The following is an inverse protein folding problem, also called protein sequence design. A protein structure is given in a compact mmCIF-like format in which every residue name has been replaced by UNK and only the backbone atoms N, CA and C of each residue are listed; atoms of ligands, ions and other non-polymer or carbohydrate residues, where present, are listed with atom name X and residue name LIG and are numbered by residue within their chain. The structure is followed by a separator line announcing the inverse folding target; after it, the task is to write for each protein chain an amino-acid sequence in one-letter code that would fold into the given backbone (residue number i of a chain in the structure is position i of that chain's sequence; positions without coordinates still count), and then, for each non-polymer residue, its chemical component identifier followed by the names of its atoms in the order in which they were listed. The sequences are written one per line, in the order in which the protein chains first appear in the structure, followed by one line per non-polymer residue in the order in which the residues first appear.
data_IF_779159462304
#
_entry.id   IF_779159462304
#
_cell.length_a   1.000
_cell.length_b   1.000
_cell.length_c   1.000
_cell.angle_alpha   90.00
_cell.angle_beta   90.00
_cell.angle_gamma   90.00
#
_symmetry.space_group_name_H-M   'P 1'
#
loop_
_entity.id
_entity.type
_entity.pdbx_description
1 polymer ?
#
# COMPACT_ATOMS: atom_id res chain seq x y z
N UNK A 1 -20.41 13.63 -25.37
CA UNK A 1 -20.39 13.01 -24.52
C UNK A 1 -19.99 13.49 -23.57
N UNK A 2 -20.57 13.73 -22.56
CA UNK A 2 -20.38 13.96 -21.38
C UNK A 2 -19.89 13.39 -20.28
N UNK A 3 -18.50 12.98 -20.00
CA UNK A 3 -18.32 11.92 -18.91
C UNK A 3 -19.05 12.35 -17.55
N UNK A 4 -19.26 11.09 -17.35
CA UNK A 4 -20.32 11.62 -15.97
C UNK A 4 -19.53 11.81 -14.50
N UNK A 5 -19.88 13.35 -14.39
CA UNK A 5 -19.16 14.09 -12.98
C UNK A 5 -19.87 13.25 -11.78
N UNK A 6 -18.21 13.12 -10.96
CA UNK A 6 -18.48 13.08 -10.01
C UNK A 6 -19.63 13.76 -8.77
N UNK A 7 -20.72 13.53 -8.96
CA UNK A 7 -22.04 14.29 -8.17
C UNK A 7 -21.52 14.65 -6.67
N UNK A 8 -21.02 13.49 -5.79
CA UNK A 8 -20.65 14.35 -4.58
C UNK A 8 -19.50 16.20 -4.74
N UNK A 9 -19.00 15.80 -5.78
CA UNK A 9 -17.87 17.00 -5.70
C UNK A 9 -19.23 18.53 -6.57
N UNK A 10 -20.39 18.08 -6.95
CA UNK A 10 -21.43 19.39 -7.35
C UNK A 10 -22.15 19.65 -6.01
N UNK A 11 -21.80 19.12 -5.00
CA UNK A 11 -22.92 19.40 -3.46
C UNK A 11 -21.84 21.05 -3.40
N UNK A 12 -23.11 22.02 -2.83
CA UNK A 12 -22.64 23.22 -2.26
C UNK A 12 -21.20 22.53 -0.77
N UNK A 13 -20.61 24.03 -0.57
CA UNK A 13 -19.73 24.08 -0.30
C UNK A 13 -19.43 22.98 1.24
N UNK A 14 -20.62 23.90 1.84
CA UNK A 14 -20.95 23.32 3.49
C UNK A 14 -20.91 21.64 3.58
N UNK A 15 -22.05 21.29 2.27
CA UNK A 15 -22.48 19.78 2.40
C UNK A 15 -20.98 18.98 1.86
N UNK A 16 -20.28 19.38 1.44
CA UNK A 16 -19.47 18.52 0.73
C UNK A 16 -18.02 18.55 1.76
N UNK A 17 -18.42 19.97 2.39
CA UNK A 17 -17.09 20.08 3.56
C UNK A 17 -17.42 18.52 4.75
N UNK A 18 -18.83 18.67 5.10
CA UNK A 18 -19.24 17.58 5.96
C UNK A 18 -19.05 16.48 5.23
N UNK A 19 -19.29 15.96 4.33
CA UNK A 19 -19.00 14.73 3.55
C UNK A 19 -17.30 14.48 3.91
N UNK A 20 -16.72 15.20 3.36
CA UNK A 20 -15.31 15.32 3.66
C UNK A 20 -14.82 14.81 4.54
N UNK A 21 -15.27 15.61 5.76
CA UNK A 21 -14.59 15.67 7.05
C UNK A 21 -14.90 14.04 8.18
N UNK A 22 -16.24 12.94 7.39
CA UNK A 22 -16.84 11.68 7.63
C UNK A 22 -16.02 11.05 7.04
N UNK A 23 -14.89 11.30 6.02
CA UNK A 23 -14.21 10.37 5.18
C UNK A 23 -12.72 10.03 6.33
N UNK A 24 -12.38 8.53 5.87
CA UNK A 24 -11.21 8.60 6.77
C UNK A 24 -10.00 8.93 5.27
N UNK A 25 -8.56 8.83 5.96
CA UNK A 25 -7.48 9.75 5.53
C UNK A 25 -7.16 8.51 3.89
N UNK A 26 -7.66 7.14 3.92
CA UNK A 26 -7.50 5.85 2.94
C UNK A 26 -8.75 6.47 1.82
N UNK A 27 -9.45 6.78 2.39
CA UNK A 27 -11.34 7.55 1.56
C UNK A 27 -10.55 8.60 0.62
N UNK A 28 -10.41 9.82 1.24
CA UNK A 28 -9.36 10.97 0.89
C UNK A 28 -8.42 10.73 -0.26
N UNK A 29 -7.70 9.39 0.42
CA UNK A 29 -6.85 9.42 -0.71
C UNK A 29 -7.32 8.68 -1.97
N UNK A 30 -8.19 8.14 -2.01
CA UNK A 30 -8.45 7.76 -3.09
C UNK A 30 -9.20 8.66 -3.94
N UNK A 31 -10.16 8.97 -3.39
CA UNK A 31 -11.05 10.02 -4.07
C UNK A 31 -10.36 11.08 -4.42
N UNK A 32 -8.90 11.63 -3.56
CA UNK A 32 -7.67 12.38 -4.52
C UNK A 32 -7.27 11.98 -5.90
N UNK A 33 -7.50 10.73 -5.89
CA UNK A 33 -6.68 9.73 -6.84
C UNK A 33 -7.06 9.89 -8.66
N UNK A 34 -9.12 10.24 -7.92
CA UNK A 34 -10.09 9.89 -9.17
C UNK A 34 -9.94 11.12 -10.21
N UNK A 35 -9.64 11.97 -9.78
CA UNK A 35 -9.08 13.95 -10.71
C UNK A 35 -9.04 14.86 -10.29
N UNK A 36 -8.12 15.66 -10.99
CA UNK A 36 -7.49 16.72 -10.88
C UNK A 36 -8.48 17.56 -9.65
N UNK A 37 -9.58 17.82 -10.17
CA UNK A 37 -11.01 18.31 -9.37
C UNK A 37 -10.91 17.75 -8.03
N UNK A 38 -11.02 16.30 -7.99
CA UNK A 38 -10.85 15.74 -6.97
C UNK A 38 -10.48 15.77 -5.37
N UNK A 39 -8.56 15.89 -5.98
CA UNK A 39 -7.83 16.29 -5.43
C UNK A 39 -7.70 17.90 -5.28
N UNK A 40 -8.08 18.82 -5.84
CA UNK A 40 -7.98 20.15 -5.55
C UNK A 40 -9.13 20.28 -4.11
N UNK A 41 -10.37 19.81 -4.47
CA UNK A 41 -11.25 19.61 -3.45
C UNK A 41 -10.48 18.92 -2.04
N UNK A 42 -10.09 17.89 -1.87
CA UNK A 42 -9.64 17.00 -0.92
C UNK A 42 -8.57 18.05 -0.52
N UNK A 43 -7.54 18.63 -0.77
CA UNK A 43 -6.43 19.29 -0.45
C UNK A 43 -6.63 21.15 0.31
N UNK A 44 -8.19 21.47 -0.64
CA UNK A 44 -8.88 22.81 0.41
C UNK A 44 -9.71 22.35 1.87
N UNK A 45 -9.82 21.29 1.80
CA UNK A 45 -11.43 20.87 2.69
C UNK A 45 -10.69 19.72 3.57
N UNK A 46 -9.46 19.21 3.84
CA UNK A 46 -8.90 17.87 4.41
C UNK A 46 -8.82 18.82 6.24
N UNK A 47 -9.03 18.06 7.17
CA UNK A 47 -9.28 18.44 8.43
C UNK A 47 -7.37 18.63 8.95
N UNK A 48 -6.78 19.17 8.88
CA UNK A 48 -5.30 19.72 8.98
C UNK A 48 -5.44 19.19 10.75
N UNK A 49 -6.23 19.56 11.57
CA UNK A 49 -6.26 19.45 12.91
C UNK A 49 -6.43 17.76 13.37
N UNK A 50 -6.94 17.23 12.24
CA UNK A 50 -6.71 15.15 12.69
C UNK A 50 -5.44 14.92 12.81
N UNK A 51 -4.90 14.46 13.74
CA UNK A 51 -3.44 14.37 14.72
C UNK A 51 -3.26 12.21 13.98
N UNK A 52 -3.15 12.78 12.54
CA UNK A 52 -2.79 11.59 12.04
C UNK A 52 -1.57 10.72 11.63
N UNK A 53 -0.62 9.95 11.89
CA UNK A 53 0.24 9.32 11.30
C UNK A 53 0.63 8.32 9.99
N UNK A 54 0.93 8.74 9.32
CA UNK A 54 1.75 7.98 8.31
C UNK A 54 2.83 6.56 8.74
N UNK A 55 2.17 5.45 7.96
CA UNK A 55 2.58 4.52 8.49
C UNK A 55 3.85 3.92 7.48
N UNK A 56 4.66 3.61 7.21
CA UNK A 56 5.67 2.83 6.03
C UNK A 56 5.88 1.48 6.66
N UNK A 57 5.65 0.46 5.89
CA UNK A 57 5.48 -0.75 6.34
C UNK A 57 6.57 -1.86 5.38
N UNK A 58 7.50 -2.09 5.42
CA UNK A 58 8.21 -3.62 4.73
C UNK A 58 8.25 -4.47 5.49
N UNK A 59 7.73 -5.29 6.62
CA UNK A 59 8.47 -5.89 7.43
C UNK A 59 8.40 -7.51 6.89
N UNK A 60 7.05 -7.56 6.65
CA UNK A 60 6.40 -8.95 6.22
C UNK A 60 6.65 -8.87 5.26
N UNK A 61 5.83 -7.77 4.28
CA UNK A 61 5.31 -7.90 2.54
C UNK A 61 6.11 -6.72 2.08
N UNK A 62 5.29 -6.57 0.96
CA UNK A 62 5.63 -5.32 -0.48
C UNK A 62 5.86 -4.25 0.57
N UNK A 63 6.56 -3.28 -0.12
CA UNK A 63 6.29 -1.70 0.60
C UNK A 63 5.12 -1.01 0.30
N UNK A 64 4.08 -1.27 1.84
CA UNK A 64 3.22 -0.35 1.44
C UNK A 64 3.19 1.07 2.63
N UNK A 65 2.56 2.11 2.59
CA UNK A 65 1.72 2.97 3.27
C UNK A 65 0.51 2.73 3.98
N UNK A 66 0.52 3.51 4.83
CA UNK A 66 -0.65 3.54 5.87
C UNK A 66 -1.03 4.77 6.43
N UNK A 67 -2.20 4.65 7.26
CA UNK A 67 -2.38 5.65 8.07
C UNK A 67 -3.14 5.05 9.27
N UNK A 68 -2.54 5.71 10.52
CA UNK A 68 -2.90 5.94 11.83
C UNK A 68 -3.73 7.03 12.35
N UNK A 69 -5.18 6.48 13.38
CA UNK A 69 -5.85 7.90 13.72
C UNK A 69 -6.58 7.46 14.54
N UNK A 70 -6.11 7.20 15.82
CA UNK A 70 -7.06 6.80 17.07
C UNK A 70 -7.44 5.57 17.04
N UNK A 71 -7.17 4.67 16.92
CA UNK A 71 -7.20 2.75 15.99
C UNK A 71 -6.19 2.65 15.62
N UNK A 72 -6.41 0.88 15.60
CA UNK A 72 -5.84 0.17 14.68
C UNK A 72 -4.80 0.75 13.54
N UNK A 73 -3.54 0.05 12.91
CA UNK A 73 -2.53 0.22 11.51
C UNK A 73 -3.81 0.10 10.87
N UNK A 74 -3.79 0.73 9.71
CA UNK A 74 -4.72 0.75 8.72
C UNK A 74 -3.61 0.68 6.89
N UNK A 75 -2.72 -0.38 6.86
CA UNK A 75 -2.34 -0.12 5.24
C UNK A 75 -3.35 1.00 4.06
N UNK A 76 -2.80 1.17 3.79
CA UNK A 76 -3.83 1.77 2.38
C UNK A 76 -3.39 1.34 0.86
N UNK A 77 -2.43 1.78 0.95
CA UNK A 77 -1.60 1.37 -0.67
C UNK A 77 -0.16 0.37 -0.11
N UNK A 78 -0.07 -0.54 -1.33
CA UNK A 78 1.18 -1.66 -1.82
C UNK A 78 1.87 -1.15 -2.74
N UNK A 79 2.97 -0.87 -2.96
CA UNK A 79 3.75 -0.63 -4.26
C UNK A 79 4.66 -2.18 -4.32
N UNK A 80 3.92 -2.54 -5.89
CA UNK A 80 4.14 -3.79 -6.43
C UNK A 80 4.95 -3.66 -7.68
N UNK A 81 5.99 -4.57 -8.46
CA UNK A 81 7.28 -4.00 -9.14
C UNK A 81 5.90 -4.84 -10.65
N UNK A 82 6.28 -3.72 -11.53
CA UNK A 82 5.25 -4.12 -12.63
C UNK A 82 5.40 -5.73 -13.47
N UNK A 83 6.88 -5.94 -13.04
CA UNK A 83 6.90 -7.19 -13.75
C UNK A 83 6.04 -8.58 -13.39
N UNK A 84 6.00 -8.13 -11.60
CA UNK A 84 5.38 -9.82 -11.08
C UNK A 84 3.98 -9.44 -12.24
N UNK A 85 3.41 -8.83 -12.91
CA UNK A 85 1.95 -8.87 -13.74
C UNK A 85 2.02 -9.71 -14.67
N UNK A 86 3.25 -9.73 -15.19
CA UNK A 86 3.93 -10.91 -16.44
C UNK A 86 4.11 -12.38 -16.17
N UNK A 87 4.82 -12.85 -15.09
CA UNK A 87 5.42 -13.65 -14.27
C UNK A 87 4.22 -15.04 -14.36
N UNK A 88 2.94 -14.35 -13.63
CA UNK A 88 2.09 -14.82 -13.79
C UNK A 88 1.53 -15.72 -15.07
N UNK A 89 1.33 -14.69 -16.03
CA UNK A 89 0.28 -14.97 -17.58
C UNK A 89 1.67 -15.96 -18.37
N UNK A 90 3.02 -16.07 -17.73
CA UNK A 90 4.01 -17.19 -18.33
C UNK A 90 4.10 -18.52 -17.98
N UNK A 91 3.74 -18.73 -16.24
CA UNK A 91 3.69 -20.09 -16.06
C UNK A 91 2.23 -20.73 -16.13
N UNK A 92 1.36 -20.43 -16.44
CA UNK A 92 -0.12 -21.34 -17.18
C UNK A 92 -0.15 -21.46 -18.22
N UNK A 93 0.40 -21.74 -19.02
CA UNK A 93 0.37 -22.73 -20.32
C UNK A 93 1.02 -23.64 -20.73
N UNK A 94 1.67 -23.84 -19.49
CA UNK A 94 2.48 -25.35 -19.13
C UNK A 94 2.12 -26.02 -18.20
N UNK A 95 1.14 -26.69 -17.98
CA UNK A 95 0.76 -27.77 -16.66
C UNK A 95 -0.30 -28.45 -16.88
N UNK A 96 -0.63 -29.04 -18.04
CA UNK A 96 -1.84 -30.02 -17.86
C UNK A 96 -0.74 -31.28 -18.25
N UNK A 97 -0.43 -32.36 -17.34
CA UNK A 97 -0.55 -33.65 -17.25
C UNK A 97 -0.25 -34.11 -15.68
N UNK A 98 -1.15 -35.02 -16.04
CA UNK A 98 -1.36 -36.38 -14.39
C UNK A 98 -0.40 -37.28 -14.20
N UNK A 99 -0.37 -36.75 -12.90
CA UNK A 99 -1.10 -38.01 -12.37
C UNK A 99 -0.70 -38.54 -10.75
N UNK A 100 -1.59 -39.36 -10.01
CA UNK A 100 -1.37 -39.36 -8.52
C UNK A 100 -0.49 -40.30 -8.33
N UNK A 101 0.09 -40.06 -6.89
CA UNK A 101 0.11 -40.60 -5.98
C UNK A 101 0.13 -40.66 -4.36
N UNK A 102 -0.32 -41.55 -3.35
CA UNK A 102 -0.48 -41.72 -2.22
C UNK A 102 1.10 -41.60 -1.57
N UNK A 103 1.41 -41.36 -0.04
CA UNK A 103 0.60 -41.46 0.70
C UNK A 103 1.51 -41.20 2.26
N UNK A 104 1.24 -40.20 3.15
CA UNK A 104 1.49 -40.28 4.83
C UNK A 104 2.63 -40.74 5.75
N UNK A 105 3.10 -39.98 6.45
CA UNK A 105 2.15 -39.95 8.00
C UNK A 105 2.87 -39.14 8.58
N UNK A 106 2.24 -38.08 9.66
CA UNK A 106 2.44 -38.06 10.98
C UNK A 106 3.51 -36.52 11.63
N UNK A 107 2.86 -35.73 11.80
CA UNK A 107 2.64 -34.96 13.58
C UNK A 107 3.38 -34.06 14.21
N UNK A 108 2.03 -32.69 13.96
CA UNK A 108 2.09 -31.98 15.00
C UNK A 108 1.16 -30.66 14.90
N UNK A 109 0.81 -31.10 16.01
CA UNK A 109 -0.39 -30.04 16.85
C UNK A 109 -0.15 -28.68 16.78
N UNK A 110 -0.71 -28.12 15.14
CA UNK A 110 -0.99 -26.78 15.20
C UNK A 110 -2.51 -26.63 15.19
N UNK A 111 -2.93 -25.63 15.60
CA UNK A 111 -3.83 -24.81 15.27
C UNK A 111 -4.23 -24.35 14.22
N UNK A 112 -4.73 -25.52 13.18
CA UNK A 112 -4.88 -25.09 11.63
C UNK A 112 -6.04 -24.64 11.26
N UNK A 113 -6.08 -23.47 11.13
CA UNK A 113 -7.00 -22.31 10.60
C UNK A 113 -7.50 -23.57 9.04
N UNK A 114 -8.58 -23.73 8.81
CA UNK A 114 -8.30 -24.20 7.07
C UNK A 114 -8.45 -23.03 6.10
N UNK A 115 -6.97 -23.80 5.24
CA UNK A 115 -6.80 -22.76 4.28
C UNK A 115 -7.65 -22.52 3.66
N UNK A 116 -8.17 -21.29 3.56
CA UNK A 116 -9.33 -20.60 2.28
C UNK A 116 -7.93 -20.65 1.00
N UNK A 117 -8.67 -21.64 0.36
CA UNK A 117 -7.85 -21.69 -1.05
C UNK A 117 -8.01 -20.13 -1.71
N UNK A 118 -7.40 -19.06 -1.40
CA UNK A 118 -7.17 -17.98 -1.81
C UNK A 118 -7.56 -18.10 -3.75
N UNK A 119 -8.68 -17.88 -4.46
CA UNK A 119 -8.82 -17.67 -5.99
C UNK A 119 -7.74 -16.96 -6.31
N UNK A 120 -6.65 -16.99 -6.88
CA UNK A 120 -5.92 -16.41 -7.11
C UNK A 120 -7.09 -15.04 -8.52
N UNK A 121 -7.00 -14.01 -7.99
CA UNK A 121 -8.29 -13.37 -9.17
C UNK A 121 -7.24 -12.64 -9.99
N UNK A 122 -6.83 -12.94 -11.34
CA UNK A 122 -5.79 -12.50 -11.92
C UNK A 122 -6.11 -11.15 -12.72
N UNK A 123 -5.76 -10.30 -12.63
CA UNK A 123 -6.58 -9.22 -13.10
C UNK A 123 -5.47 -8.79 -13.85
N UNK A 124 -5.77 -8.75 -15.35
CA UNK A 124 -5.19 -7.97 -16.44
C UNK A 124 -4.79 -6.92 -16.60
N UNK A 125 -3.45 -6.73 -16.90
CA UNK A 125 -3.40 -5.15 -17.11
C UNK A 125 -3.91 -4.04 -17.54
N UNK A 126 -4.52 -4.63 -18.36
CA UNK A 126 -5.48 -3.87 -19.33
C UNK A 126 -6.78 -3.03 -19.06
N UNK A 127 -6.78 -3.53 -17.81
CA UNK A 127 -8.11 -3.69 -17.03
C UNK A 127 -7.79 -2.51 -15.54
N UNK A 128 -6.55 -2.63 -15.31
CA UNK A 128 -5.55 -1.65 -14.80
C UNK A 128 -6.14 -0.03 -15.02
N UNK A 129 -6.51 0.73 -13.63
CA UNK A 129 -6.65 2.10 -13.76
C UNK A 129 -5.84 2.93 -14.16
N UNK A 130 -5.36 3.61 -14.80
CA UNK A 130 -4.12 4.40 -15.37
C UNK A 130 -4.42 6.25 -14.36
N UNK A 131 -3.84 6.01 -13.50
CA UNK A 131 -4.07 7.28 -12.76
C UNK A 131 -2.26 8.04 -13.03
N UNK A 132 -2.96 9.74 -12.60
CA UNK A 132 -1.49 10.48 -12.29
C UNK A 132 -1.53 10.91 -11.30
N UNK A 133 -0.31 10.42 -10.99
CA UNK A 133 0.56 10.65 -9.29
C UNK A 133 1.05 11.67 -9.16
N UNK A 134 0.86 12.66 -8.98
CA UNK A 134 2.15 13.65 -9.18
C UNK A 134 2.44 13.92 -10.32
N UNK A 135 3.75 13.86 -11.23
CA UNK A 135 4.02 13.97 -12.75
C UNK A 135 3.89 12.51 -13.15
N UNK A 136 3.73 11.80 -12.66
CA UNK A 136 3.90 9.96 -13.22
C UNK A 136 2.75 9.52 -13.33
N UNK A 137 2.71 8.65 -14.82
CA UNK A 137 1.51 7.90 -14.63
C UNK A 137 1.83 6.27 -13.83
N UNK A 138 0.69 6.10 -13.08
CA UNK A 138 0.72 5.07 -12.75
C UNK A 138 -0.45 3.70 -12.67
N UNK A 139 -0.26 2.72 -12.95
CA UNK A 139 -1.51 1.92 -13.10
C UNK A 139 -1.68 1.35 -11.58
N UNK A 140 -2.72 1.25 -11.39
CA UNK A 140 -3.58 1.15 -9.68
C UNK A 140 -4.65 -0.12 -10.01
N UNK A 141 -4.63 -0.77 -9.21
CA UNK A 141 -5.52 -1.86 -9.09
C UNK A 141 -6.39 -1.40 -7.57
N UNK A 142 -7.80 -2.04 -7.66
CA UNK A 142 -8.57 -2.14 -5.85
C UNK A 142 -8.45 -4.14 -5.67
N UNK A 143 -6.90 -3.97 -5.14
CA UNK A 143 -6.77 -5.42 -4.50
C UNK A 143 -8.20 -5.55 -3.02
N UNK A 144 -7.99 -6.75 -2.35
CA UNK A 144 -9.04 -7.31 -1.90
C UNK A 144 -9.24 -6.47 -0.77
N UNK A 145 -8.03 -6.17 0.19
CA UNK A 145 -8.14 -5.09 1.49
C UNK A 145 -7.26 -3.75 0.90
N UNK A 146 -6.83 -3.56 -0.02
CA UNK A 146 -5.50 -2.43 -0.20
C UNK A 146 -5.36 -2.47 -1.40
N UNK A 147 -4.98 -0.69 -1.98
CA UNK A 147 -4.98 -0.51 -3.48
C UNK A 147 -3.56 -0.56 -3.76
N UNK A 148 -3.39 -1.30 -4.73
CA UNK A 148 -2.01 -1.65 -5.71
C UNK A 148 -1.64 -0.98 -6.61
N UNK A 149 -0.41 -0.38 -6.50
CA UNK A 149 0.01 0.47 -6.71
C UNK A 149 1.52 -0.13 -7.86
N UNK A 150 1.19 -0.08 -9.52
CA UNK A 150 2.23 -1.44 -9.92
C UNK A 150 3.25 -0.07 -10.45
N UNK A 151 4.55 0.07 -10.75
CA UNK A 151 5.76 0.51 -10.39
C UNK A 151 6.74 -0.19 -11.52
N UNK A 152 7.32 0.24 -12.38
CA UNK A 152 8.70 0.04 -12.91
C UNK A 152 9.77 -0.09 -12.34
N UNK A 153 9.80 0.83 -11.13
CA UNK A 153 10.99 0.94 -9.77
C UNK A 153 10.27 1.30 -8.80
N UNK A 154 9.94 -0.14 -7.73
CA UNK A 154 9.54 0.54 -6.58
C UNK A 154 9.74 1.51 -6.04
N UNK A 155 10.91 1.67 -5.70
CA UNK A 155 11.53 2.71 -4.90
C UNK A 155 10.80 4.18 -5.43
N UNK A 156 11.12 4.52 -6.93
CA UNK A 156 10.63 5.93 -7.11
C UNK A 156 9.49 5.66 -7.15
N UNK A 157 8.20 5.10 -7.45
CA UNK A 157 7.21 5.14 -7.33
C UNK A 157 6.45 5.59 -5.80
N UNK A 158 7.16 4.24 -4.74
CA UNK A 158 6.84 4.65 -3.16
C UNK A 158 7.24 5.94 -3.04
N UNK A 159 8.27 6.73 -3.36
CA UNK A 159 8.72 8.30 -3.59
C UNK A 159 7.92 8.95 -4.09
N UNK A 160 7.03 8.86 -5.01
CA UNK A 160 5.76 10.03 -5.70
C UNK A 160 4.92 9.62 -5.20
N UNK A 161 4.47 8.41 -4.61
CA UNK A 161 3.02 8.19 -3.81
C UNK A 161 3.72 9.17 -2.81
N UNK A 162 4.89 8.96 -1.66
CA UNK A 162 4.72 9.84 -0.55
C UNK A 162 5.04 11.17 -0.79
N UNK A 163 5.43 11.38 -2.09
CA UNK A 163 5.46 13.03 -2.26
C UNK A 163 4.23 13.45 -2.44
N UNK A 164 3.10 12.97 -3.00
CA UNK A 164 1.77 12.79 -3.04
C UNK A 164 0.82 13.16 -2.21
N UNK A 165 1.46 12.04 -1.22
CA UNK A 165 0.65 12.23 0.36
C UNK A 165 1.29 13.73 0.91
N UNK A 166 2.24 13.80 0.97
CA UNK A 166 2.76 15.12 1.41
C UNK A 166 2.09 16.52 0.98
N UNK A 167 2.12 16.26 0.02
CA UNK A 167 1.42 17.51 -0.65
C UNK A 167 -0.29 17.63 -0.67
N UNK A 168 -0.70 16.33 -0.26
CA UNK A 168 -2.26 16.56 0.23
C UNK A 168 -2.45 16.69 1.44
N UNK A 169 -2.23 15.96 2.35
CA UNK A 169 -1.64 16.08 3.28
C UNK A 169 -0.81 16.76 4.55
N UNK A 170 -0.06 17.17 3.67
CA UNK A 170 1.41 18.09 4.69
C UNK A 170 2.42 17.17 4.78
N UNK A 171 3.18 17.48 6.05
CA UNK A 171 4.24 17.08 6.91
C UNK A 171 3.58 16.09 7.57
N UNK A 172 3.14 14.94 7.63
CA UNK A 172 2.49 13.85 8.89
C UNK A 172 3.89 13.83 9.43
N UNK A 173 3.25 13.37 10.75
CA UNK A 173 4.17 12.55 11.61
C UNK A 173 4.68 11.26 10.87
N UNK A 174 5.48 10.56 11.21
CA UNK A 174 6.02 9.34 10.04
C UNK A 174 6.64 8.31 11.25
N UNK A 175 5.78 7.26 11.46
CA UNK A 175 6.34 5.54 11.68
C UNK A 175 6.66 5.14 10.34
N UNK A 176 8.19 4.27 10.64
CA UNK A 176 8.52 3.61 9.97
C UNK A 176 8.75 2.08 10.53
N UNK A 177 8.28 1.14 9.99
CA UNK A 177 8.73 -0.14 10.50
C UNK A 177 9.23 -0.93 8.73
N UNK A 178 10.27 -1.62 9.02
CA UNK A 178 11.21 -2.05 7.91
C UNK A 178 11.88 -3.27 8.21
N UNK A 179 11.58 -3.90 7.26
CA UNK A 179 13.06 -4.74 7.42
C UNK A 179 14.23 -4.37 6.39
N UNK A 180 15.38 -4.72 7.22
CA UNK A 180 16.81 -4.69 6.51
C UNK A 180 16.99 -4.03 4.99
N UNK A 181 16.54 -4.79 4.28
CA UNK A 181 15.97 -5.17 2.73
C UNK A 181 15.50 -3.78 2.58
N UNK A 182 14.91 -3.04 3.36
CA UNK A 182 13.92 -1.82 3.00
C UNK A 182 14.58 -0.90 3.32
N UNK A 183 15.72 -0.42 4.14
CA UNK A 183 16.76 0.24 4.86
C UNK A 183 16.35 1.68 3.96
N UNK A 184 16.57 1.59 2.40
CA UNK A 184 15.70 2.73 1.95
C UNK A 184 14.86 3.44 1.91
N UNK A 185 13.79 3.12 2.99
CA UNK A 185 12.63 3.56 3.27
C UNK A 185 12.94 4.54 4.25
N UNK A 186 13.81 4.86 5.21
CA UNK A 186 14.96 5.69 5.54
C UNK A 186 15.33 6.85 5.18
N UNK A 187 15.93 6.26 3.73
CA UNK A 187 16.45 7.27 2.54
C UNK A 187 15.41 8.25 2.34
N UNK A 188 14.68 7.87 1.77
CA UNK A 188 12.81 8.46 1.05
C UNK A 188 12.75 9.23 1.93
N UNK A 189 12.91 9.21 3.21
CA UNK A 189 12.12 10.23 4.11
C UNK A 189 12.96 11.90 4.25
N UNK A 190 12.29 12.94 3.79
CA UNK A 190 12.97 14.35 3.75
C UNK A 190 12.92 14.40 5.55
N UNK A 191 11.45 14.43 5.94
CA UNK A 191 11.60 14.75 7.55
C UNK A 191 12.14 13.12 8.34
N UNK A 192 12.63 13.83 9.61
CA UNK A 192 13.01 12.89 10.73
C UNK A 192 11.70 11.79 11.24
N UNK A 193 11.57 10.59 10.56
CA UNK A 193 10.68 10.15 11.62
C UNK A 193 10.51 10.11 13.27
N UNK A 194 9.00 9.95 13.34
CA UNK A 194 8.73 10.35 15.28
C UNK A 194 9.42 8.62 15.58
N UNK A 195 9.18 7.61 14.77
CA UNK A 195 10.00 5.85 15.59
C UNK A 195 9.95 5.12 14.28
N UNK A 196 10.99 4.87 14.57
CA UNK A 196 11.83 3.44 13.31
C UNK A 196 11.94 2.22 14.49
N UNK A 197 11.36 1.30 13.70
CA UNK A 197 11.53 0.20 13.99
C UNK A 197 11.86 -0.83 12.94
N UNK A 198 13.18 -1.05 13.23
CA UNK A 198 13.99 -2.34 11.94
C UNK A 198 13.93 -3.46 12.85
N UNK A 199 13.34 -4.60 12.08
CA UNK A 199 13.38 -5.60 12.58
C UNK A 199 13.77 -6.35 11.46
N UNK A 200 14.03 -7.78 11.73
CA UNK A 200 14.21 -8.75 10.79
C UNK A 200 13.80 -10.14 11.20
N UNK A 201 13.15 -10.96 10.12
CA UNK A 201 12.47 -12.34 10.83
C UNK A 201 13.72 -13.22 11.62
N UNK A 202 15.15 -12.55 11.36
CA UNK A 202 15.80 -13.12 12.65
C UNK A 202 15.56 -12.59 13.95
N UNK A 203 15.18 -11.50 14.13
CA UNK A 203 15.17 -10.42 15.35
C UNK A 203 13.61 -10.79 15.63
N UNK A 204 12.43 -11.25 14.84
CA UNK A 204 10.93 -12.02 15.48
C UNK A 204 11.51 -13.30 15.71
N UNK A 205 11.92 -14.12 15.94
CA UNK A 205 12.17 -15.33 16.26
C UNK A 205 13.00 -15.65 17.68
N UNK A 206 13.62 -14.42 18.09
CA UNK A 206 13.32 -14.59 19.99
C UNK A 206 14.76 -14.72 20.12
N UNK A 207 16.12 -15.41 19.34
CA UNK A 207 17.22 -14.99 18.95
C UNK A 207 17.89 -14.59 19.05
N UNK A 208 17.95 -13.38 20.32
CA UNK A 208 19.19 -12.23 19.86
C UNK A 208 20.05 -12.29 19.23
N UNK A 209 20.15 -12.44 18.00
CA UNK A 209 21.32 -12.23 16.87
C UNK A 209 21.65 -10.87 16.93
N UNK A 210 22.83 -10.06 17.52
CA UNK A 210 23.03 -8.76 17.68
C UNK A 210 23.17 -8.73 15.53
N UNK A 211 22.25 -8.03 15.05
CA UNK A 211 22.57 -7.32 13.69
C UNK A 211 24.28 -7.09 13.72
N UNK A 212 24.09 -7.37 12.45
CA UNK A 212 25.75 -7.86 12.11
C UNK A 212 26.22 -5.89 11.89
N UNK A 213 27.41 -5.29 11.80
CA UNK A 213 28.23 -3.91 11.79
C UNK A 213 27.52 -3.45 10.25
N UNK A 214 27.51 -4.50 9.52
CA UNK A 214 27.23 -4.09 8.06
C UNK A 214 25.80 -3.90 7.96
N UNK A 215 24.71 -4.73 8.94
CA UNK A 215 23.32 -4.55 8.78
C UNK A 215 22.97 -3.18 9.50
N UNK A 216 24.05 -2.87 10.19
CA UNK A 216 23.47 -1.56 11.16
C UNK A 216 24.00 -0.17 10.27
N UNK A 217 25.00 -0.29 9.33
CA UNK A 217 25.00 0.81 8.85
C UNK A 217 24.22 1.55 7.23
#
# INVERSE_FOLDING_TARGET
MTTPEFRCLQLPDVALREVLKNMDLTELLILSLCSQNANRVVKLNYNKSLKWTLWLCGYWSLPCIGFQCNGPLQNAIVVKEATEIVQIKSTEEHKSRDQQDEMLLMGFLSLTTPASSAEVIETKLDELVKVKVGEQKMSIAKGEDLFEVYCTDPKAGFNTILDYINDLFGDLPRIVSMNPSFLWFYESMRTRPIRTFISSKRTSEGNDVPLTEEEAR
#
